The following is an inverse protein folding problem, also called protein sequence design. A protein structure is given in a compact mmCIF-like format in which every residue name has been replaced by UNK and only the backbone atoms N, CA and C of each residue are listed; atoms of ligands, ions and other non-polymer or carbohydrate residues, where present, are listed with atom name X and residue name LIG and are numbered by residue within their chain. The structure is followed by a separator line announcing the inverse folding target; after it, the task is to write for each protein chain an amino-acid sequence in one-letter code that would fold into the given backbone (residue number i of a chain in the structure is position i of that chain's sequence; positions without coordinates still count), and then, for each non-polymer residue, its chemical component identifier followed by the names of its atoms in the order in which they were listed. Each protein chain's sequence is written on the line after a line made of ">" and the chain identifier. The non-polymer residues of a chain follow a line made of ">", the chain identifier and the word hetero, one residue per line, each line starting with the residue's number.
data_IF_935166605934
#
_entry.id   IF_935166605934
#
_cell.length_a   1.000
_cell.length_b   1.000
_cell.length_c   1.000
_cell.angle_alpha   90.00
_cell.angle_beta   90.00
_cell.angle_gamma   90.00
#
_symmetry.space_group_name_H-M   'P 1'
#
loop_
_entity.id
_entity.type
_entity.pdbx_description
1 polymer ?
#
# COMPACT_ATOMS: atom_id res chain seq x y z
N UNK A 1 -62.24 -28.82 33.47
CA UNK A 1 -61.76 -28.86 32.05
C UNK A 1 -60.51 -28.81 31.46
N UNK A 2 -60.17 -29.46 30.68
CA UNK A 2 -58.66 -29.05 30.41
C UNK A 2 -58.23 -28.59 28.73
N UNK A 3 -57.43 -27.70 28.97
CA UNK A 3 -57.40 -27.31 27.19
C UNK A 3 -55.77 -27.48 27.38
N UNK A 4 -55.32 -27.88 26.40
CA UNK A 4 -53.42 -27.74 26.24
C UNK A 4 -53.50 -26.05 25.39
N UNK A 5 -52.17 -25.99 25.49
CA UNK A 5 -51.02 -25.78 24.30
C UNK A 5 -50.28 -25.11 24.29
N UNK A 6 -49.30 -26.03 22.98
CA UNK A 6 -48.17 -26.11 23.15
C UNK A 6 -47.03 -24.43 22.98
N UNK A 7 -46.24 -24.57 23.69
CA UNK A 7 -45.20 -23.37 23.40
C UNK A 7 -43.49 -23.57 23.54
N UNK A 8 -42.98 -24.13 22.51
CA UNK A 8 -41.58 -24.37 22.25
C UNK A 8 -41.23 -23.22 21.46
N UNK A 9 -40.46 -22.26 22.11
CA UNK A 9 -39.59 -21.29 21.97
C UNK A 9 -38.32 -21.62 20.74
N UNK A 10 -38.49 -21.84 20.01
CA UNK A 10 -37.22 -21.85 18.92
C UNK A 10 -36.96 -20.41 19.14
N UNK A 11 -35.65 -20.45 19.33
CA UNK A 11 -35.00 -19.18 19.68
C UNK A 11 -34.09 -19.02 18.13
N UNK A 12 -33.64 -18.12 17.51
CA UNK A 12 -33.06 -17.61 16.30
C UNK A 12 -31.56 -18.68 16.51
N UNK A 13 -30.80 -18.74 15.53
CA UNK A 13 -29.75 -20.20 15.30
C UNK A 13 -28.72 -18.48 15.43
N UNK A 14 -27.89 -18.90 16.94
CA UNK A 14 -26.62 -17.93 17.13
C UNK A 14 -25.63 -18.24 15.87
N UNK A 15 -25.50 -16.82 15.07
CA UNK A 15 -24.69 -16.50 14.31
C UNK A 15 -23.34 -16.54 15.25
N UNK A 16 -22.98 -17.72 14.90
CA UNK A 16 -22.00 -17.95 16.14
C UNK A 16 -20.18 -18.18 15.14
N UNK A 17 -20.20 -17.11 14.11
CA UNK A 17 -19.09 -16.81 13.64
C UNK A 17 -17.75 -17.18 14.35
N UNK A 18 -16.61 -17.31 13.98
CA UNK A 18 -15.69 -17.62 14.73
C UNK A 18 -15.12 -16.51 15.51
N UNK A 19 -15.69 -16.31 17.23
CA UNK A 19 -14.74 -15.39 17.78
C UNK A 19 -13.38 -15.29 17.51
N UNK A 20 -12.55 -14.26 16.85
CA UNK A 20 -10.96 -14.50 16.88
C UNK A 20 -10.34 -13.87 18.32
N UNK A 21 -9.74 -14.39 19.00
CA UNK A 21 -9.01 -14.20 20.18
C UNK A 21 -7.59 -13.69 19.19
N UNK A 22 -7.82 -12.17 19.71
CA UNK A 22 -6.19 -11.94 19.11
C UNK A 22 -6.47 -10.73 18.45
N UNK A 23 -5.63 -10.35 17.61
CA UNK A 23 -5.86 -9.43 16.48
C UNK A 23 -5.70 -10.09 15.25
N UNK A 24 -6.26 -9.86 14.11
CA UNK A 24 -6.58 -10.82 12.80
C UNK A 24 -5.89 -9.34 11.70
N UNK A 25 -5.52 -10.41 10.61
CA UNK A 25 -5.15 -9.49 9.38
C UNK A 25 -5.78 -10.24 8.15
N UNK A 26 -7.02 -9.99 7.26
CA UNK A 26 -6.72 -10.43 6.06
C UNK A 26 -6.31 -10.78 5.15
N UNK A 27 -5.30 -11.50 4.53
CA UNK A 27 -4.74 -10.90 2.90
C UNK A 27 -5.97 -11.66 1.97
N UNK A 28 -5.99 -10.80 1.39
CA UNK A 28 -6.89 -10.90 0.18
C UNK A 28 -6.44 -11.18 -1.28
N UNK A 29 -6.20 -11.99 -1.73
CA UNK A 29 -5.73 -12.43 -3.11
C UNK A 29 -6.41 -12.26 -4.08
N UNK A 30 -6.97 -11.68 -5.09
CA UNK A 30 -7.67 -11.17 -6.39
C UNK A 30 -7.00 -11.92 -7.86
N UNK A 31 -7.58 -12.80 -8.14
CA UNK A 31 -7.49 -13.71 -9.32
C UNK A 31 -8.50 -13.31 -10.31
N UNK A 32 -8.54 -13.10 -11.64
CA UNK A 32 -9.68 -12.76 -12.71
C UNK A 32 -9.29 -14.14 -13.57
N UNK A 33 -9.91 -14.82 -13.54
CA UNK A 33 -9.18 -15.90 -14.64
C UNK A 33 -10.01 -15.13 -16.10
N UNK A 34 -8.91 -14.66 -17.03
CA UNK A 34 -8.92 -14.39 -18.58
C UNK A 34 -9.08 -12.65 -18.31
N UNK A 35 -8.77 -11.81 -17.98
CA UNK A 35 -8.20 -10.58 -17.92
C UNK A 35 -6.81 -10.11 -19.22
N UNK A 36 -7.73 -10.36 -20.27
CA UNK A 36 -6.45 -9.45 -21.21
C UNK A 36 -6.17 -7.90 -21.09
N UNK A 37 -7.03 -7.56 -20.23
CA UNK A 37 -6.85 -6.11 -19.48
C UNK A 37 -5.66 -5.76 -18.33
N UNK A 38 -5.41 -7.18 -18.09
CA UNK A 38 -3.79 -6.98 -16.69
C UNK A 38 -2.93 -6.79 -18.31
N UNK A 39 -3.03 -7.13 -18.81
CA UNK A 39 -1.36 -6.73 -19.69
C UNK A 39 -0.87 -5.00 -20.16
N UNK A 40 -1.86 -4.40 -20.29
CA UNK A 40 -1.94 -2.95 -20.08
C UNK A 40 -1.43 -2.02 -18.44
N UNK A 41 -1.50 -3.26 -17.72
CA UNK A 41 -0.96 -2.68 -16.57
C UNK A 41 0.13 -2.32 -16.44
N UNK A 42 0.49 -1.34 -16.74
CA UNK A 42 1.52 -0.31 -17.35
C UNK A 42 2.58 -0.97 -16.34
N UNK A 43 4.09 -1.50 -16.19
CA UNK A 43 5.07 -1.16 -15.50
C UNK A 43 5.75 -2.12 -14.68
N UNK A 44 5.26 -3.58 -14.33
CA UNK A 44 5.54 -4.62 -13.95
C UNK A 44 4.40 -5.76 -14.18
N UNK A 45 4.80 -6.81 -15.67
CA UNK A 45 4.50 -8.02 -15.75
C UNK A 45 4.41 -8.62 -14.47
N UNK A 46 3.44 -8.44 -13.46
CA UNK A 46 3.70 -9.23 -12.23
C UNK A 46 3.93 -10.55 -12.38
N UNK A 47 5.09 -10.91 -12.03
CA UNK A 47 5.60 -12.08 -11.98
C UNK A 47 5.25 -13.14 -11.30
N UNK A 48 4.77 -12.80 -10.22
CA UNK A 48 4.29 -13.34 -9.27
C UNK A 48 2.54 -13.95 -9.28
N UNK A 49 2.15 -15.10 -9.52
CA UNK A 49 0.26 -15.11 -9.02
C UNK A 49 0.03 -15.02 -7.94
N UNK A 50 -1.12 -13.94 -7.87
CA UNK A 50 -1.88 -13.64 -6.79
C UNK A 50 -2.09 -14.36 -5.40
N UNK A 51 -2.25 -15.91 -5.69
CA UNK A 51 -2.43 -16.67 -4.50
C UNK A 51 -0.64 -16.77 -4.26
N UNK A 52 -0.09 -17.23 -4.72
CA UNK A 52 1.18 -17.18 -3.98
C UNK A 52 1.97 -15.70 -3.57
N UNK A 53 1.77 -15.08 -3.96
CA UNK A 53 2.03 -13.78 -3.27
C UNK A 53 1.12 -13.56 -1.67
N UNK A 54 -0.28 -14.15 -1.73
CA UNK A 54 -0.72 -13.99 -0.47
C UNK A 54 -0.45 -15.10 0.74
N UNK A 55 0.30 -16.29 0.20
CA UNK A 55 0.72 -16.70 0.70
C UNK A 55 1.97 -16.47 1.46
N UNK A 56 2.86 -15.89 0.74
CA UNK A 56 4.26 -15.51 1.25
C UNK A 56 3.91 -13.57 1.89
N UNK A 57 2.63 -12.99 1.66
CA UNK A 57 2.64 -12.23 2.82
C UNK A 57 1.90 -12.80 3.88
N UNK A 58 0.87 -13.49 3.98
CA UNK A 58 0.67 -13.97 5.11
C UNK A 58 1.75 -14.45 5.71
N UNK A 59 2.46 -15.35 5.18
CA UNK A 59 4.08 -16.11 6.09
C UNK A 59 4.39 -14.01 6.89
N UNK A 60 5.48 -13.83 5.84
CA UNK A 60 5.72 -12.62 6.03
C UNK A 60 5.10 -11.61 7.23
N UNK A 61 3.62 -11.40 7.62
CA UNK A 61 2.96 -10.62 8.92
C UNK A 61 3.43 -11.99 9.73
N UNK A 62 3.27 -13.38 10.03
CA UNK A 62 2.99 -14.11 10.89
C UNK A 62 4.32 -14.20 11.19
N UNK A 63 5.56 -14.27 10.13
CA UNK A 63 6.85 -14.25 11.04
C UNK A 63 7.55 -12.91 11.44
N UNK A 64 7.03 -11.75 11.44
CA UNK A 64 7.51 -10.53 11.79
C UNK A 64 6.32 -9.45 12.84
N UNK A 65 5.21 -10.20 12.87
CA UNK A 65 4.47 -9.57 13.82
C UNK A 65 3.51 -10.51 14.56
N UNK A 66 3.03 -10.62 15.88
CA UNK A 66 1.82 -11.37 16.56
C UNK A 66 0.37 -11.56 15.98
N UNK A 67 0.47 -11.13 14.83
CA UNK A 67 -0.78 -10.84 14.11
C UNK A 67 -1.06 -12.52 13.39
N UNK A 68 -2.76 -12.68 13.46
CA UNK A 68 -3.08 -13.95 12.95
C UNK A 68 -3.30 -13.20 11.62
N UNK A 69 -2.76 -13.95 10.14
CA UNK A 69 -2.71 -13.65 8.95
C UNK A 69 -3.77 -14.62 8.42
N UNK A 70 -5.29 -14.60 8.13
CA UNK A 70 -6.10 -15.12 7.37
C UNK A 70 -6.03 -15.37 5.60
N UNK A 71 -6.06 -15.90 4.82
CA UNK A 71 -6.18 -15.99 3.31
C UNK A 71 -7.43 -16.06 2.81
N UNK A 72 -7.83 -15.22 1.92
CA UNK A 72 -9.11 -15.37 1.20
C UNK A 72 -8.72 -14.94 -0.08
N UNK A 73 -8.80 -15.87 -1.26
CA UNK A 73 -8.54 -16.11 -2.48
C UNK A 73 -10.05 -15.62 -3.10
N UNK A 74 -10.09 -15.16 -4.25
CA UNK A 74 -11.13 -14.02 -5.13
C UNK A 74 -10.87 -14.08 -6.42
N UNK A 75 -12.19 -14.95 -6.83
CA UNK A 75 -12.05 -15.02 -8.32
C UNK A 75 -12.52 -14.14 -9.26
N UNK A 76 -12.93 -12.49 -8.54
CA UNK A 76 -14.03 -11.53 -9.72
C UNK A 76 -12.47 -10.35 -8.68
N UNK A 77 -12.43 -9.15 -9.94
CA UNK A 77 -11.79 -8.21 -9.85
C UNK A 77 -12.85 -7.38 -9.62
N UNK A 78 -14.13 -7.53 -9.29
CA UNK A 78 -15.45 -6.44 -9.13
C UNK A 78 -15.06 -5.57 -7.94
N UNK A 79 -15.17 -4.70 -7.63
CA UNK A 79 -14.50 -3.75 -6.39
C UNK A 79 -16.39 -4.05 -5.58
N UNK A 80 -16.73 -4.03 -5.96
CA UNK A 80 -18.10 -4.26 -5.28
C UNK A 80 -18.69 -5.73 -4.60
N UNK A 81 -17.98 -6.37 -5.17
CA UNK A 81 -18.04 -7.92 -4.34
C UNK A 81 -16.88 -8.18 -3.61
N UNK A 82 -15.83 -7.48 -4.16
CA UNK A 82 -15.06 -7.73 -3.41
C UNK A 82 -14.89 -6.75 -1.76
N UNK A 83 -15.61 -5.93 -1.86
CA UNK A 83 -15.88 -4.74 -0.22
C UNK A 83 -17.18 -5.99 0.35
N UNK A 84 -18.31 -6.15 -0.69
CA UNK A 84 -18.93 -7.53 0.44
C UNK A 84 -18.22 -7.82 1.11
N UNK A 85 -17.39 -9.00 0.59
CA UNK A 85 -16.49 -10.21 0.81
C UNK A 85 -15.78 -9.44 2.23
N UNK A 86 -15.07 -8.70 1.90
CA UNK A 86 -14.19 -7.86 3.14
C UNK A 86 -14.85 -7.52 4.47
N UNK A 87 -16.38 -7.12 3.67
CA UNK A 87 -17.38 -6.27 4.91
C UNK A 87 -18.05 -7.79 5.79
N UNK A 88 -17.97 -8.94 5.01
CA UNK A 88 -18.29 -10.46 5.89
C UNK A 88 -17.47 -10.85 6.44
N UNK A 89 -16.19 -10.64 6.40
CA UNK A 89 -14.88 -11.28 7.20
C UNK A 89 -15.51 -11.07 8.86
N UNK A 90 -14.69 -12.32 9.84
CA UNK A 90 -15.58 -12.49 10.72
C UNK A 90 -14.82 -10.82 12.00
N UNK A 91 -16.00 -10.90 13.23
CA UNK A 91 -15.64 -9.97 13.84
C UNK A 91 -13.97 -9.99 14.40
N UNK A 92 -13.20 -8.87 14.04
CA UNK A 92 -12.26 -8.83 14.87
C UNK A 92 -10.52 -8.85 14.15
N UNK A 93 -11.02 -9.17 12.79
CA UNK A 93 -10.27 -8.79 11.76
C UNK A 93 -10.26 -7.02 11.62
N UNK A 94 -8.98 -6.45 11.35
CA UNK A 94 -8.64 -5.42 12.10
C UNK A 94 -8.27 -4.45 10.86
N UNK A 95 -7.68 -5.42 9.74
CA UNK A 95 -7.19 -4.35 8.59
C UNK A 95 -6.95 -5.88 7.71
N UNK A 96 -7.31 -5.33 6.50
CA UNK A 96 -6.99 -6.19 4.72
C UNK A 96 -6.27 -5.54 4.32
N UNK A 97 -5.48 -6.53 3.52
CA UNK A 97 -4.71 -6.29 3.07
C UNK A 97 -4.71 -6.82 1.11
N UNK A 98 -4.58 -6.21 0.19
CA UNK A 98 -5.65 -6.48 -0.90
C UNK A 98 -4.48 -7.12 -1.97
N UNK A 99 -4.41 -8.11 -2.97
CA UNK A 99 -3.22 -8.20 -3.60
C UNK A 99 -3.74 -8.81 -5.21
N UNK A 100 -3.21 -8.93 -5.98
CA UNK A 100 -3.51 -9.00 -7.73
C UNK A 100 -4.66 -7.65 -8.26
N UNK A 101 -4.82 -6.64 -7.40
CA UNK A 101 -6.02 -6.00 -7.79
C UNK A 101 -5.27 -5.07 -8.59
N UNK A 102 -6.14 -4.37 -9.57
CA UNK A 102 -5.68 -2.72 -10.25
C UNK A 102 -6.03 -1.22 -9.58
N UNK A 103 -5.20 -0.51 -10.04
CA UNK A 103 -4.96 0.88 -8.88
C UNK A 103 -6.31 1.50 -9.03
N UNK A 104 -7.26 1.41 -9.94
CA UNK A 104 -8.65 2.47 -9.96
C UNK A 104 -9.40 1.13 -8.88
N UNK A 105 -9.62 -0.43 -9.01
CA UNK A 105 -10.22 -0.91 -8.43
C UNK A 105 -9.61 -1.00 -6.87
N UNK A 106 -8.49 -0.91 -6.58
CA UNK A 106 -8.26 -0.41 -5.39
C UNK A 106 -8.67 0.30 -4.38
N UNK A 107 -8.57 1.83 -5.12
CA UNK A 107 -9.18 3.10 -4.52
C UNK A 107 -10.76 2.62 -4.75
N UNK A 108 -11.53 2.00 -5.16
CA UNK A 108 -12.87 2.01 -4.94
C UNK A 108 -13.18 1.23 -3.80
N UNK A 109 -12.72 -0.10 -3.54
CA UNK A 109 -12.50 -0.93 -2.52
C UNK A 109 -12.60 -0.42 -1.31
N UNK A 110 -11.58 0.31 -0.95
CA UNK A 110 -10.73 1.36 0.50
C UNK A 110 -11.65 1.74 0.49
N UNK A 111 -12.50 2.58 -0.47
CA UNK A 111 -13.16 3.88 -0.18
C UNK A 111 -14.94 2.44 -0.01
N UNK A 112 -15.03 2.20 -0.28
CA UNK A 112 -16.28 1.25 -0.10
C UNK A 112 -16.62 0.98 1.06
N UNK A 113 -15.56 0.10 1.73
CA UNK A 113 -15.21 -0.15 2.81
C UNK A 113 -15.35 0.57 4.15
N UNK A 114 -14.12 1.73 3.77
CA UNK A 114 -14.19 2.98 4.52
C UNK A 114 -15.82 3.12 5.11
N UNK A 115 -16.80 3.80 3.95
CA UNK A 115 -17.69 4.45 4.08
C UNK A 115 -18.70 3.87 5.09
N UNK A 116 -18.41 2.35 4.50
CA UNK A 116 -19.52 1.08 5.43
C UNK A 116 -19.13 1.05 6.83
N UNK A 117 -17.74 1.71 7.37
CA UNK A 117 -17.22 1.26 8.33
C UNK A 117 -16.45 0.16 9.22
N UNK A 118 -15.92 -0.60 7.52
CA UNK A 118 -15.35 -1.99 7.85
C UNK A 118 -13.67 -1.71 8.02
N UNK A 119 -13.15 -2.93 8.14
CA UNK A 119 -11.80 -2.43 8.57
C UNK A 119 -10.79 -2.32 7.49
N UNK A 120 -9.68 -1.45 8.29
CA UNK A 120 -8.50 -0.60 6.99
C UNK A 120 -7.83 -1.14 6.02
N UNK A 121 -8.75 -0.89 5.20
CA UNK A 121 -7.74 -1.46 3.22
C UNK A 121 -6.35 -0.90 3.20
N UNK A 122 -5.70 -1.94 3.16
CA UNK A 122 -4.02 -1.83 2.91
C UNK A 122 -4.32 -2.25 1.29
N UNK A 123 -3.43 -2.15 0.52
CA UNK A 123 -3.60 -2.35 -1.32
C UNK A 123 -1.66 -2.56 -1.30
N UNK A 124 -1.45 -3.64 -2.22
CA UNK A 124 -0.22 -3.38 -3.13
C UNK A 124 0.14 -2.07 -3.51
N UNK A 125 -0.65 -1.28 -3.79
CA UNK A 125 -0.28 0.08 -4.00
C UNK A 125 0.69 1.17 -3.18
N UNK A 126 -0.33 0.72 -2.19
CA UNK A 126 0.01 1.50 -0.67
C UNK A 126 1.28 1.20 -0.53
N UNK A 127 1.48 0.04 -0.42
CA UNK A 127 3.05 -0.57 0.41
C UNK A 127 4.22 0.42 -0.83
N UNK A 128 3.60 -0.29 -2.03
CA UNK A 128 4.36 0.56 -3.52
C UNK A 128 4.93 1.35 -3.16
N UNK A 129 3.89 2.50 -3.26
CA UNK A 129 3.77 3.78 -2.94
C UNK A 129 4.65 4.09 -1.79
N UNK A 130 4.48 3.87 -0.64
CA UNK A 130 5.74 4.13 0.47
C UNK A 130 7.35 3.66 0.11
N UNK A 131 7.43 2.72 -0.67
CA UNK A 131 8.79 2.31 -0.79
C UNK A 131 9.82 3.17 -1.90
N UNK A 132 8.54 2.90 -2.71
CA UNK A 132 9.11 4.22 -4.23
C UNK A 132 9.70 5.49 -3.48
N UNK A 133 8.53 6.01 -2.84
CA UNK A 133 9.06 7.19 -2.14
C UNK A 133 10.11 7.39 -1.00
N UNK A 134 10.75 6.49 -0.34
CA UNK A 134 11.37 6.12 0.44
C UNK A 134 12.81 6.28 -0.42
N UNK A 135 12.52 5.27 -1.56
CA UNK A 135 13.65 5.56 -2.66
C UNK A 135 14.02 6.48 -3.52
N UNK A 136 13.14 6.97 -3.66
CA UNK A 136 13.40 8.64 -3.94
C UNK A 136 14.07 9.54 -3.23
N UNK A 137 13.62 9.66 -1.93
CA UNK A 137 13.55 10.39 -0.80
C UNK A 137 15.73 10.17 -0.76
N UNK A 138 15.93 8.34 -0.43
CA UNK A 138 17.27 7.88 -0.15
C UNK A 138 18.46 8.55 -1.61
N UNK A 139 17.43 8.18 -2.66
CA UNK A 139 18.06 8.24 -4.01
C UNK A 139 18.81 9.84 -4.07
N UNK A 140 17.96 11.33 -3.77
CA UNK A 140 17.78 12.53 -3.54
C UNK A 140 19.58 12.70 -2.34
N UNK A 141 19.41 11.94 -1.05
CA UNK A 141 20.54 12.44 -0.23
C UNK A 141 21.31 11.43 -0.85
N UNK A 142 21.56 10.59 -1.75
CA UNK A 142 22.40 9.77 -2.23
C UNK A 142 23.67 10.95 -3.20
N UNK A 143 22.68 11.70 -3.55
CA UNK A 143 23.21 12.64 -4.69
C UNK A 143 23.26 14.34 -3.90
N UNK A 144 23.35 14.03 -2.46
CA UNK A 144 23.69 15.50 -2.04
C UNK A 144 22.65 16.05 -1.68
N UNK A 145 21.46 15.92 -2.57
CA UNK A 145 20.20 16.77 -2.62
C UNK A 145 18.96 17.00 -1.41
N UNK A 146 19.16 17.94 -0.55
CA UNK A 146 18.30 17.85 0.54
C UNK A 146 16.94 17.50 0.12
N UNK A 147 15.72 17.07 0.47
CA UNK A 147 14.84 16.55 -0.30
C UNK A 147 13.71 18.03 -0.44
N UNK A 148 13.80 18.72 0.76
CA UNK A 148 13.03 20.20 -0.01
C UNK A 148 13.42 20.80 -1.11
N UNK A 149 15.05 20.30 -1.77
CA UNK A 149 15.59 21.13 -2.61
C UNK A 149 15.04 20.01 -3.91
N UNK A 150 15.18 19.30 -3.77
CA UNK A 150 14.80 17.63 -4.96
C UNK A 150 13.42 17.76 -5.95
N UNK A 151 14.18 17.93 -7.36
CA UNK A 151 13.05 18.03 -8.33
C UNK A 151 13.50 16.59 -9.24
N UNK A 152 11.86 16.10 -8.77
CA UNK A 152 11.49 14.71 -9.00
C UNK A 152 10.63 14.56 -9.91
N UNK A 153 11.06 14.03 -11.05
CA UNK A 153 10.16 13.69 -12.22
C UNK A 153 9.51 12.35 -12.71
N UNK A 154 7.67 12.59 -12.27
CA UNK A 154 7.41 10.89 -12.03
C UNK A 154 6.96 10.60 -13.58
N UNK A 155 7.11 9.09 -14.00
CA UNK A 155 6.54 8.80 -15.25
C UNK A 155 5.43 8.15 -14.49
N UNK A 156 4.12 8.12 -15.53
CA UNK A 156 2.59 7.12 -15.38
C UNK A 156 1.92 7.76 -13.65
N UNK A 157 1.92 9.21 -13.38
CA UNK A 157 1.36 9.71 -12.21
C UNK A 157 0.21 8.81 -12.02
N UNK A 158 -0.74 8.56 -13.01
CA UNK A 158 -2.11 8.30 -12.94
C UNK A 158 -2.07 7.06 -12.15
N UNK A 159 -1.23 5.83 -11.92
CA UNK A 159 -0.88 4.61 -11.21
C UNK A 159 -0.70 4.55 -9.91
N UNK A 160 0.16 6.06 -9.11
CA UNK A 160 0.44 6.24 -7.87
C UNK A 160 -0.54 6.94 -7.75
N UNK A 161 -1.77 7.34 -7.63
CA UNK A 161 -2.66 8.65 -7.02
C UNK A 161 -1.73 9.02 -6.03
N UNK A 162 -1.33 8.35 -4.74
CA UNK A 162 -0.90 8.85 -2.99
C UNK A 162 0.89 9.25 -3.74
N UNK A 163 1.74 8.88 -4.33
CA UNK A 163 2.66 9.14 -4.80
C UNK A 163 3.29 10.86 -4.52
N UNK A 164 2.48 11.77 -5.10
CA UNK A 164 2.59 12.97 -5.14
C UNK A 164 2.02 13.43 -3.58
N UNK A 165 1.47 13.58 -3.01
CA UNK A 165 0.87 13.82 -1.54
C UNK A 165 1.94 13.13 -0.79
N UNK A 166 2.59 12.14 -0.82
CA UNK A 166 3.12 11.23 0.09
C UNK A 166 4.27 11.90 -0.12
N UNK A 167 5.19 12.38 -1.29
CA UNK A 167 6.49 12.73 -0.79
C UNK A 167 6.49 14.28 -0.93
N UNK A 168 5.50 14.74 -0.96
CA UNK A 168 5.02 16.47 -0.49
C UNK A 168 4.95 16.15 0.93
N UNK A 169 4.25 15.52 1.43
CA UNK A 169 4.08 15.40 2.85
C UNK A 169 5.40 14.72 3.54
N UNK A 170 6.15 14.13 2.84
CA UNK A 170 7.97 13.90 3.12
C UNK A 170 9.02 14.69 3.26
N UNK A 171 8.36 15.85 2.78
CA UNK A 171 9.28 17.04 2.39
C UNK A 171 10.35 17.69 0.77
N UNK A 172 9.40 16.62 -0.05
CA UNK A 172 10.29 16.91 -1.52
C UNK A 172 9.56 17.86 -1.73
N UNK A 173 10.60 19.04 -2.72
CA UNK A 173 10.40 20.38 -2.97
C UNK A 173 9.44 20.39 -4.32
N UNK A 174 9.63 19.64 -5.14
CA UNK A 174 9.09 20.25 -6.53
C UNK A 174 9.01 18.67 -7.32
N UNK A 175 8.13 18.71 -7.72
CA UNK A 175 7.04 17.61 -8.58
C UNK A 175 6.96 17.96 -9.86
N UNK A 176 7.14 17.25 -10.86
CA UNK A 176 6.66 17.15 -11.89
C UNK A 176 6.28 15.88 -12.90
N UNK A 177 5.11 16.29 -13.74
CA UNK A 177 4.74 14.36 -14.35
C UNK A 177 5.09 14.45 -16.02
N UNK A 178 6.04 13.61 -16.43
CA UNK A 178 6.05 13.48 -17.65
C UNK A 178 5.40 12.12 -18.48
N UNK A 179 4.97 12.59 -19.40
CA UNK A 179 3.82 11.43 -20.53
C UNK A 179 4.66 10.95 -21.46
N UNK A 180 4.39 9.61 -21.99
CA UNK A 180 5.18 9.44 -23.41
C UNK A 180 4.82 9.94 -24.57
N UNK A 181 3.34 10.45 -24.56
CA UNK A 181 2.92 11.04 -25.70
C UNK A 181 3.58 12.32 -26.28
N UNK A 182 4.50 13.44 -25.10
CA UNK A 182 5.27 14.37 -24.99
C UNK A 182 6.53 14.20 -24.97
N UNK A 183 7.24 13.29 -24.85
CA UNK A 183 8.02 12.54 -25.67
C UNK A 183 9.24 13.57 -26.76
N UNK A 184 8.37 13.75 -27.63
CA UNK A 184 8.61 14.36 -29.18
C UNK A 184 9.19 15.98 -28.77
N UNK A 185 8.05 16.89 -28.27
CA UNK A 185 8.37 17.69 -28.17
C UNK A 185 9.17 17.97 -26.32
N UNK A 186 9.17 17.05 -25.38
CA UNK A 186 10.10 16.95 -23.99
C UNK A 186 10.46 16.49 -24.11
N UNK A 187 11.78 15.79 -24.56
CA UNK A 187 12.75 14.18 -24.34
C UNK A 187 12.72 14.16 -23.15
N UNK A 188 12.52 12.70 -22.19
CA UNK A 188 12.89 13.04 -21.07
C UNK A 188 14.32 13.13 -20.31
N UNK A 189 15.13 12.92 -21.43
CA UNK A 189 16.67 12.80 -20.80
C UNK A 189 17.32 14.66 -20.90
N UNK A 190 16.87 14.86 -22.00
CA UNK A 190 16.54 16.38 -21.52
C UNK A 190 15.87 17.04 -20.18
N UNK A 191 15.05 16.80 -19.83
CA UNK A 191 14.41 16.94 -19.07
C UNK A 191 15.07 16.73 -17.58
N UNK A 192 15.51 15.43 -17.83
CA UNK A 192 16.35 15.05 -16.35
C UNK A 192 18.07 15.66 -16.50
N UNK A 193 17.94 16.80 -17.43
CA UNK A 193 19.57 17.71 -17.17
C UNK A 193 19.19 18.45 -16.22
N UNK A 194 17.87 19.11 -15.89
CA UNK A 194 17.58 19.61 -14.65
C UNK A 194 16.88 19.65 -13.75
N UNK A 195 16.59 17.65 -13.56
CA UNK A 195 15.93 17.41 -12.52
C UNK A 195 16.59 16.26 -11.62
N UNK A 196 16.47 15.90 -10.40
CA UNK A 196 17.66 15.21 -9.66
C UNK A 196 17.11 13.56 -9.62
N UNK A 197 16.04 13.23 -9.54
CA UNK A 197 15.49 11.83 -9.67
C UNK A 197 14.05 11.69 -10.54
N UNK A 198 14.54 10.75 -11.38
CA UNK A 198 13.15 10.44 -12.44
C UNK A 198 12.27 8.89 -11.41
N UNK A 199 11.30 9.18 -11.25
CA UNK A 199 10.34 7.90 -10.59
C UNK A 199 9.52 7.27 -12.03
N UNK A 200 10.36 6.40 -12.33
CA UNK A 200 9.59 5.61 -13.56
C UNK A 200 8.55 4.48 -13.11
N UNK A 201 6.71 4.74 -12.93
CA UNK A 201 5.76 3.96 -12.47
C UNK A 201 5.79 3.03 -13.65
N UNK A 202 5.51 3.59 -14.82
CA UNK A 202 5.18 3.18 -16.00
C UNK A 202 6.34 1.95 -16.32
N UNK A 203 7.28 2.36 -16.46
CA UNK A 203 8.34 1.40 -17.02
C UNK A 203 8.75 1.89 -18.36
N UNK A 204 7.86 3.24 -18.96
CA UNK A 204 8.51 3.41 -20.00
C UNK A 204 9.15 4.76 -20.56
N UNK A 205 10.52 5.17 -19.72
CA UNK A 205 11.72 5.63 -19.46
C UNK A 205 12.37 4.94 -19.74
N UNK A 206 12.88 5.30 -21.00
CA UNK A 206 14.21 4.94 -22.24
C UNK A 206 15.63 5.08 -21.53
N UNK A 207 16.03 3.82 -21.76
CA UNK A 207 17.33 3.40 -20.87
C UNK A 207 18.75 4.47 -21.16
N UNK A 208 18.80 4.51 -20.00
CA UNK A 208 19.83 5.61 -20.06
C UNK A 208 18.86 7.56 -20.28
N UNK A 209 18.10 7.25 -19.87
CA UNK A 209 17.00 8.55 -19.41
C UNK A 209 17.72 9.14 -18.19
N UNK A 210 18.32 8.49 -17.54
CA UNK A 210 18.40 9.42 -16.03
C UNK A 210 19.69 8.37 -15.33
N UNK A 211 20.83 8.32 -16.17
CA UNK A 211 21.73 6.94 -15.34
C UNK A 211 22.08 7.57 -14.00
N UNK A 212 21.80 6.42 -13.01
CA UNK A 212 22.06 6.38 -11.63
C UNK A 212 21.22 6.99 -10.37
N UNK A 213 19.99 7.73 -11.23
CA UNK A 213 18.87 8.78 -10.79
C UNK A 213 17.69 7.86 -11.06
N UNK A 214 17.47 6.94 -11.43
CA UNK A 214 16.11 6.40 -11.86
C UNK A 214 15.66 5.34 -10.42
N UNK A 215 14.41 5.81 -10.02
CA UNK A 215 13.56 5.32 -9.25
C UNK A 215 12.48 4.32 -10.02
N UNK A 216 12.70 2.93 -10.17
CA UNK A 216 11.99 1.79 -10.77
C UNK A 216 10.92 1.10 -9.63
N UNK A 217 10.01 0.98 -10.12
CA UNK A 217 8.76 -0.07 -9.67
C UNK A 217 9.23 -1.66 -9.61
N UNK A 218 9.80 -2.48 -8.44
CA UNK A 218 10.45 -3.72 -9.41
C UNK A 218 9.34 -4.73 -9.91
N UNK A 219 9.52 -5.64 -10.54
CA UNK A 219 9.19 -6.63 -11.08
C UNK A 219 8.11 -7.39 -10.48
N UNK A 220 8.64 -7.61 -8.70
CA UNK A 220 7.69 -8.12 -8.08
C UNK A 220 7.97 -7.42 -6.55
N UNK A 221 6.44 -6.74 -6.66
CA UNK A 221 5.51 -6.50 -5.82
C UNK A 221 6.23 -6.43 -3.94
N UNK A 222 6.31 -8.00 -3.91
CA UNK A 222 6.94 -8.26 -2.82
C UNK A 222 7.82 -7.86 -2.24
N UNK A 223 8.82 -7.51 -2.24
CA UNK A 223 10.30 -7.26 -2.07
C UNK A 223 10.06 -6.08 -1.82
N UNK A 224 8.63 -5.09 -1.99
CA UNK A 224 8.77 -3.39 -1.33
C UNK A 224 7.44 -3.59 -0.27
N UNK A 225 6.80 -4.27 -0.76
CA UNK A 225 5.83 -4.77 0.28
C UNK A 225 6.57 -5.26 1.50
N UNK A 226 7.42 -6.15 1.71
CA UNK A 226 7.71 -6.89 2.50
C UNK A 226 8.57 -5.87 3.50
N UNK A 227 9.22 -4.26 3.02
CA UNK A 227 9.92 -3.31 3.50
C UNK A 227 8.84 -2.51 4.08
N UNK A 228 7.43 -2.83 4.60
CA UNK A 228 6.49 -1.60 4.92
C UNK A 228 5.23 -2.57 5.64
N UNK A 229 4.98 -3.39 5.13
CA UNK A 229 3.67 -3.91 5.43
C UNK A 229 3.90 -4.46 7.28
N UNK A 230 4.70 -5.32 7.62
CA UNK A 230 4.63 -5.61 8.80
C UNK A 230 4.55 -4.69 10.11
N UNK A 231 5.45 -3.63 9.52
CA UNK A 231 5.85 -2.48 10.69
C UNK A 231 4.41 -1.58 10.21
N UNK A 232 3.90 -1.41 9.02
CA UNK A 232 2.48 -0.51 9.09
C UNK A 232 1.35 -1.22 9.71
N UNK A 233 0.85 -2.56 9.54
CA UNK A 233 0.25 -3.42 10.52
C UNK A 233 0.44 -3.55 11.91
N UNK A 234 1.76 -3.51 12.48
CA UNK A 234 1.85 -3.53 13.94
C UNK A 234 1.49 -1.94 14.39
N UNK A 235 1.73 -0.91 13.82
CA UNK A 235 0.94 0.00 14.05
C UNK A 235 -0.16 0.62 13.96
N UNK A 236 -1.07 0.48 12.85
CA UNK A 236 -2.64 0.49 12.55
C UNK A 236 -3.61 -0.59 13.68
N UNK A 237 -3.14 -1.85 13.42
CA UNK A 237 -3.81 -2.57 14.03
C UNK A 237 -3.54 -2.26 15.90
N UNK A 238 -4.98 -2.31 16.54
CA UNK A 238 -5.04 -1.82 18.07
C UNK A 238 -5.10 0.04 17.85
N UNK A 239 -4.90 0.62 17.20
CA UNK A 239 -5.41 2.37 16.93
C UNK A 239 -6.74 2.68 16.54
N UNK A 240 -7.91 1.32 16.42
CA UNK A 240 -9.11 1.92 15.88
C UNK A 240 -9.24 2.82 14.57
N UNK A 241 -7.76 2.77 13.54
CA UNK A 241 -7.79 2.95 12.60
C UNK A 241 -8.60 2.36 11.45
N UNK A 242 -9.41 3.37 10.47
CA UNK A 242 -10.30 2.79 9.30
C UNK A 242 -9.93 3.36 7.93
N UNK A 243 -8.72 4.37 7.95
CA UNK A 243 -8.56 4.89 6.58
C UNK A 243 -7.25 4.77 6.90
N UNK A 244 -6.33 4.54 5.86
CA UNK A 244 -4.55 4.91 5.56
C UNK A 244 -4.59 6.25 5.27
N UNK A 245 -4.13 7.02 5.86
CA UNK A 245 -4.24 8.47 5.37
C UNK A 245 -2.74 8.96 4.49
N UNK A 246 -2.48 9.93 3.75
CA UNK A 246 -1.16 10.27 3.28
C UNK A 246 -0.10 10.55 4.53
N UNK A 247 -0.72 11.33 5.74
CA UNK A 247 0.53 11.08 6.83
C UNK A 247 1.09 10.10 7.80
N UNK A 248 0.13 8.80 7.72
CA UNK A 248 0.54 7.44 7.87
C UNK A 248 1.72 6.82 6.96
N UNK A 249 1.43 7.14 5.92
CA UNK A 249 1.98 6.74 4.33
C UNK A 249 3.53 7.68 4.33
N UNK A 250 3.65 8.83 4.64
CA UNK A 250 4.73 9.39 4.27
C UNK A 250 5.24 9.09 6.22
N UNK A 251 5.14 8.62 7.30
CA UNK A 251 5.66 8.33 8.11
C UNK A 251 6.60 7.27 7.83
N UNK A 252 5.44 6.52 7.36
CA UNK A 252 6.17 4.73 6.78
C UNK A 252 7.69 5.14 6.04
N UNK A 253 7.63 6.21 5.22
CA UNK A 253 8.78 6.99 3.72
C UNK A 253 9.71 7.46 4.81
N UNK A 254 9.78 8.40 5.90
CA UNK A 254 10.40 8.88 6.77
C UNK A 254 11.18 7.68 7.18
N UNK A 255 10.53 6.75 7.77
CA UNK A 255 10.81 5.53 8.96
C UNK A 255 12.06 4.75 7.76
N UNK A 256 11.88 4.38 6.51
CA UNK A 256 12.55 3.70 5.99
C UNK A 256 13.62 4.54 5.27
N UNK A 257 13.83 5.98 4.98
CA UNK A 257 14.95 6.28 4.56
C UNK A 257 15.70 6.90 5.74
N UNK A 258 15.70 6.70 7.32
CA UNK A 258 15.96 6.91 8.35
C UNK A 258 17.11 6.01 8.67
N UNK A 259 16.02 4.78 7.70
CA UNK A 259 17.30 3.34 8.87
C UNK A 259 17.89 2.96 7.08
N UNK A 260 17.70 3.56 6.13
CA UNK A 260 18.81 2.93 4.69
C UNK A 260 20.27 3.34 5.10
N UNK A 261 20.44 2.45 4.89
CA UNK A 261 22.30 2.78 4.72
C UNK A 261 22.60 3.75 3.78
N UNK A 262 23.85 4.34 3.94
CA UNK A 262 24.32 5.44 2.76
C UNK A 262 24.17 4.75 1.51
N UNK A 263 24.85 3.58 1.14
CA UNK A 263 24.94 3.01 -0.06
C UNK A 263 24.33 2.31 -0.94
N UNK A 264 22.98 2.42 0.46
CA UNK A 264 21.92 1.39 -0.60
C UNK A 264 20.60 2.64 -0.66
N UNK A 265 19.90 2.13 -1.89
CA UNK A 265 18.60 2.87 -1.97
C UNK A 265 17.27 2.49 -0.77
N UNK A 266 17.17 1.36 -0.23
CA UNK A 266 16.05 0.56 0.44
C UNK A 266 16.89 0.20 1.59
N UNK A 267 16.35 0.60 2.89
CA UNK A 267 16.89 -0.99 3.84
C UNK A 267 16.39 -2.57 3.54
N UNK A 268 17.46 -3.14 3.84
CA UNK A 268 17.31 -4.69 3.55
C UNK A 268 16.30 -5.06 5.10
N UNK A 269 15.27 -6.05 3.99
CA UNK A 269 14.09 -6.67 4.49
C UNK A 269 14.53 -7.45 5.65
N UNK A 270 15.69 -8.03 5.91
CA UNK A 270 16.25 -8.99 7.16
C UNK A 270 16.62 -8.00 8.40
N UNK A 271 16.78 -6.58 8.02
CA UNK A 271 17.16 -5.46 9.26
C UNK A 271 15.96 -6.28 10.72
N UNK A 272 16.92 -5.55 11.74
CA UNK A 272 16.31 -6.39 13.21
C UNK A 272 15.50 -4.88 13.35
N UNK A 273 15.75 -4.14 12.91
CA UNK A 273 15.10 -2.51 13.63
C UNK A 273 14.10 -1.79 12.87
N UNK A 274 13.76 -2.52 11.34
CA UNK A 274 12.87 -2.45 9.83
C UNK A 274 11.32 -2.53 10.80
N UNK A 275 10.81 -3.68 11.37
CA UNK A 275 9.37 -3.41 11.74
C UNK A 275 9.01 -2.67 12.58
N UNK A 276 10.24 -2.46 13.83
CA UNK A 276 9.99 -1.50 15.00
C UNK A 276 10.36 -0.02 14.79
N UNK A 277 11.05 0.46 13.22
CA UNK A 277 11.12 1.63 12.99
C UNK A 277 10.10 2.29 12.42
N UNK A 278 9.40 1.30 11.31
CA UNK A 278 8.35 1.59 10.77
C UNK A 278 7.25 2.14 11.84
N UNK A 279 6.96 0.71 12.45
CA UNK A 279 5.88 1.08 13.28
C UNK A 279 5.59 1.94 14.17
N UNK A 280 7.08 2.70 15.10
CA UNK A 280 6.99 4.25 15.63
C UNK A 280 6.64 5.33 14.99
N UNK A 281 7.18 5.00 13.72
CA UNK A 281 6.99 6.31 13.18
C UNK A 281 6.06 6.35 12.44
N UNK A 282 4.40 5.21 12.40
CA UNK A 282 3.33 5.19 12.22
C UNK A 282 2.79 5.82 13.65
N UNK A 283 2.97 5.43 14.71
CA UNK A 283 2.02 5.47 15.87
C UNK A 283 1.94 6.90 16.20
N UNK A 284 3.17 7.44 15.75
CA UNK A 284 3.45 8.83 16.02
C UNK A 284 2.67 9.86 15.20
N UNK A 285 2.68 9.34 13.96
CA UNK A 285 2.11 10.04 13.22
C UNK A 285 0.37 9.72 13.68
N UNK A 286 -0.41 8.62 14.06
CA UNK A 286 -1.26 8.47 14.42
C UNK A 286 -1.73 8.85 15.90
N UNK A 287 -0.50 9.20 16.77
CA UNK A 287 -0.75 9.85 17.79
C UNK A 287 -0.80 11.60 17.79
N UNK A 288 -0.63 12.18 16.27
CA UNK A 288 -0.94 13.24 16.36
C UNK A 288 -1.96 14.02 15.77
N UNK A 289 -2.94 14.67 16.65
CA UNK A 289 -3.94 15.38 15.69
C UNK A 289 -3.94 15.98 14.75
N UNK A 290 -4.52 15.62 13.52
CA UNK A 290 -4.64 16.17 12.23
C UNK A 290 -4.67 17.82 12.59
N UNK A 291 -3.90 18.97 12.10
CA UNK A 291 -4.13 20.54 12.54
C UNK A 291 -5.24 20.56 11.51
N UNK A 292 -6.74 20.27 11.94
CA UNK A 292 -8.13 20.46 11.23
C UNK A 292 -7.70 22.14 10.67
N UNK A 293 -7.47 21.98 9.27
CA UNK A 293 -7.69 22.97 8.20
C UNK A 293 -9.12 22.99 7.93
N UNK A 294 -10.21 23.73 9.00
CA UNK A 294 -11.23 24.45 8.50
C UNK A 294 -10.47 25.28 7.47
N UNK A 295 -11.28 26.03 6.41
CA UNK A 295 -11.48 26.61 5.67
C UNK A 295 -12.27 26.51 4.07
N UNK A 296 -13.30 26.99 3.98
CA UNK A 296 -14.38 27.41 2.59
C UNK A 296 -14.68 25.84 1.52
#
# INVERSE_FOLDING_TARGET
>A
MTNNHDGGASGPPSDGGPVLTGISVAVVAVSTAGSKHAEHTAGSARTRPPWVAMEDYAALIRENTPMRALCLPVTTGDPHVLAERILGLPTGVSAVFVVGLGHRESASVAREVTERGGPVVLTELDVLTAAVAAATITTLRRRSVPPRAGRVVVTGASWAPLLAPVLIASGVGDLSSWYERDAEAFPLRRLMEHNDVLVDLAGCAPEGAAPGRTVAVPADGFVYGALVLPGLLAALCGHGVRTLTVEVVAACVRALALITPADQVLPSAGDRLLVSAVARHVSRALGHPVPYRDQW
#
